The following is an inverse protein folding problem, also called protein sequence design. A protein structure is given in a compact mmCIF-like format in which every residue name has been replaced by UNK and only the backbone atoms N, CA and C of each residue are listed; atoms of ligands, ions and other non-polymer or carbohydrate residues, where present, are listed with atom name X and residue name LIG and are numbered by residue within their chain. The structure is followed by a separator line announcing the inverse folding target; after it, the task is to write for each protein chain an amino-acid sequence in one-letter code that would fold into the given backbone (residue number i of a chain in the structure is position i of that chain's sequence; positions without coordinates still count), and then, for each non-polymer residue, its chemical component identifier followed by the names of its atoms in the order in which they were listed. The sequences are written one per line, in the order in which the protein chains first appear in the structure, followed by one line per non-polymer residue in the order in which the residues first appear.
data_IF_244025472668
#
_entry.id   IF_244025472668
#
_cell.length_a   1.000
_cell.length_b   1.000
_cell.length_c   1.000
_cell.angle_alpha   90.00
_cell.angle_beta   90.00
_cell.angle_gamma   90.00
#
_symmetry.space_group_name_H-M   'P 1'
#
loop_
_entity.id
_entity.type
_entity.pdbx_description
1 polymer ?
#
# COMPACT_ATOMS: atom_id res chain seq x y z
N UNK A 1 -31.41 -42.96 -19.21
CA UNK A 1 -30.78 -42.08 -19.97
C UNK A 1 -31.50 -41.11 -19.88
N UNK A 2 -32.89 -40.70 -19.24
CA UNK A 2 -33.24 -39.01 -19.05
C UNK A 2 -32.00 -38.37 -17.55
N UNK A 3 -31.98 -39.21 -16.79
CA UNK A 3 -31.09 -38.77 -15.70
C UNK A 3 -29.49 -38.31 -15.89
N UNK A 4 -28.80 -38.75 -17.11
CA UNK A 4 -27.55 -38.31 -17.54
C UNK A 4 -27.71 -37.65 -18.52
N UNK A 5 -28.81 -36.73 -18.78
CA UNK A 5 -28.88 -35.72 -19.76
C UNK A 5 -29.24 -34.52 -18.47
N UNK A 6 -29.42 -34.57 -17.69
CA UNK A 6 -29.90 -33.22 -16.33
C UNK A 6 -28.15 -33.40 -16.43
N UNK A 7 -27.71 -34.09 -15.77
CA UNK A 7 -26.24 -33.98 -14.70
C UNK A 7 -25.94 -33.30 -16.25
N UNK A 8 -25.35 -33.65 -17.95
CA UNK A 8 -24.87 -33.06 -18.61
C UNK A 8 -25.11 -31.73 -18.69
N UNK A 9 -26.26 -31.10 -18.16
CA UNK A 9 -26.59 -29.66 -18.45
C UNK A 9 -26.22 -28.93 -17.12
N UNK A 10 -26.09 -29.78 -16.13
CA UNK A 10 -25.62 -28.68 -14.79
C UNK A 10 -24.20 -28.55 -14.96
N UNK A 11 -23.35 -29.69 -15.46
CA UNK A 11 -21.72 -29.15 -15.68
C UNK A 11 -21.72 -27.67 -16.50
N UNK A 12 -22.26 -27.29 -17.47
CA UNK A 12 -22.25 -26.14 -17.81
C UNK A 12 -22.51 -24.86 -17.65
N UNK A 13 -23.11 -24.74 -16.12
CA UNK A 13 -23.31 -23.28 -15.65
C UNK A 13 -22.12 -23.43 -15.15
N UNK A 14 -20.42 -23.05 -14.97
CA UNK A 14 -19.93 -22.26 -14.62
C UNK A 14 -19.80 -21.02 -14.43
N UNK A 15 -19.94 -20.38 -13.15
CA UNK A 15 -19.63 -18.80 -13.15
C UNK A 15 -18.22 -18.28 -13.82
N UNK A 16 -18.66 -17.31 -14.76
CA UNK A 16 -17.53 -16.77 -15.38
C UNK A 16 -17.49 -15.37 -14.16
N UNK A 17 -15.52 -16.11 -13.71
CA UNK A 17 -15.07 -14.66 -13.08
C UNK A 17 -14.87 -13.64 -13.30
N UNK A 18 -15.56 -12.46 -13.64
CA UNK A 18 -15.23 -10.97 -14.40
C UNK A 18 -14.35 -10.67 -13.41
N UNK A 19 -12.95 -10.57 -14.44
CA UNK A 19 -12.39 -10.26 -14.30
C UNK A 19 -12.11 -8.37 -14.32
N UNK A 20 -12.70 -8.27 -12.98
CA UNK A 20 -12.88 -6.58 -12.64
C UNK A 20 -10.93 -5.78 -13.11
N UNK A 21 -10.99 -5.32 -14.09
CA UNK A 21 -9.95 -4.59 -14.09
C UNK A 21 -9.73 -3.22 -13.85
N UNK A 22 -8.97 -2.79 -12.91
CA UNK A 22 -8.89 -1.02 -12.47
C UNK A 22 -7.88 -0.76 -13.54
N UNK A 23 -8.44 0.83 -13.96
CA UNK A 23 -7.10 1.39 -14.36
C UNK A 23 -7.19 2.67 -14.55
N UNK A 24 -6.06 3.34 -14.58
CA UNK A 24 -5.71 4.31 -13.65
C UNK A 24 -5.48 5.23 -15.08
N UNK A 25 -5.80 6.19 -14.72
CA UNK A 25 -5.29 7.44 -15.75
C UNK A 25 -5.21 9.07 -15.18
N UNK A 26 -4.61 9.68 -15.86
CA UNK A 26 -4.39 11.54 -15.30
C UNK A 26 -5.22 12.03 -15.94
N UNK A 27 -5.98 13.20 -15.86
CA UNK A 27 -6.89 14.09 -16.29
C UNK A 27 -5.95 15.20 -16.82
N UNK A 28 -6.61 16.22 -17.30
CA UNK A 28 -5.98 17.64 -17.85
C UNK A 28 -5.35 18.63 -16.89
N UNK A 29 -6.05 18.22 -15.50
CA UNK A 29 -5.70 19.24 -14.47
C UNK A 29 -4.17 18.10 -13.54
N UNK A 30 -3.95 16.99 -13.53
CA UNK A 30 -2.63 16.12 -13.25
C UNK A 30 -3.69 15.24 -11.83
N UNK A 31 -4.98 15.15 -11.73
CA UNK A 31 -5.53 14.58 -11.07
C UNK A 31 -5.57 13.08 -11.33
N UNK A 32 -5.12 12.07 -10.94
CA UNK A 32 -5.53 10.66 -10.46
C UNK A 32 -6.30 10.06 -10.54
N UNK A 33 -6.98 9.31 -11.37
CA UNK A 33 -8.53 8.84 -11.23
C UNK A 33 -8.31 7.28 -11.45
N UNK A 34 -9.33 6.17 -10.63
CA UNK A 34 -9.38 5.12 -10.62
C UNK A 34 -10.75 4.95 -10.81
N UNK A 35 -10.80 3.47 -12.13
CA UNK A 35 -12.63 2.98 -12.27
C UNK A 35 -12.27 2.27 -13.29
N UNK A 36 -13.31 1.48 -12.97
CA UNK A 36 -13.54 -0.09 -13.77
C UNK A 36 -14.25 0.06 -15.08
N UNK A 37 -14.05 1.39 -15.62
CA UNK A 37 -14.78 1.46 -17.07
C UNK A 37 -13.82 2.36 -18.00
N UNK A 38 -13.29 1.88 -18.98
CA UNK A 38 -12.30 2.96 -19.58
C UNK A 38 -13.43 3.87 -20.64
N UNK A 39 -12.85 5.53 -20.18
CA UNK A 39 -13.00 6.69 -20.80
C UNK A 39 -13.57 6.98 -22.25
N UNK A 40 -12.25 5.93 -22.91
CA UNK A 40 -13.07 6.85 -24.66
C UNK A 40 -12.47 5.55 -25.87
N UNK A 41 -12.79 5.62 -26.83
CA UNK A 41 -12.41 5.13 -27.98
C UNK A 41 -11.37 5.34 -29.28
N UNK A 42 -10.48 6.64 -28.67
CA UNK A 42 -9.81 7.01 -30.14
C UNK A 42 -8.58 7.70 -29.11
N UNK A 43 -7.42 6.59 -29.17
CA UNK A 43 -6.45 6.45 -28.43
C UNK A 43 -5.34 6.15 -30.13
N UNK A 44 -4.80 7.66 -30.30
CA UNK A 44 -3.83 7.15 -31.49
C UNK A 44 -2.89 6.60 -30.68
N UNK A 45 -1.15 5.82 -31.19
CA UNK A 45 -0.02 5.31 -30.63
C UNK A 45 0.53 6.78 -30.41
N UNK A 46 1.03 6.56 -29.29
CA UNK A 46 2.52 7.25 -28.87
C UNK A 46 3.48 6.91 -29.17
N UNK A 47 4.70 7.39 -29.68
CA UNK A 47 5.87 7.05 -29.93
C UNK A 47 6.51 6.61 -28.64
N UNK A 48 7.16 5.51 -28.73
CA UNK A 48 8.18 5.61 -27.65
C UNK A 48 9.27 6.20 -27.76
N UNK A 49 9.95 6.86 -27.18
CA UNK A 49 11.45 6.76 -27.07
C UNK A 49 12.19 6.27 -26.74
N UNK A 50 13.26 5.87 -27.74
CA UNK A 50 14.32 4.21 -27.45
C UNK A 50 15.33 4.32 -26.25
N UNK A 51 14.74 3.00 -26.08
CA UNK A 51 15.59 2.44 -25.08
C UNK A 51 17.10 3.06 -24.79
N UNK A 52 16.91 4.04 -23.79
CA UNK A 52 18.03 4.35 -22.97
C UNK A 52 19.00 3.63 -22.31
N UNK A 53 20.05 2.45 -23.03
CA UNK A 53 20.91 1.33 -22.15
C UNK A 53 21.90 2.05 -21.29
N UNK A 54 21.77 1.83 -20.37
CA UNK A 54 22.52 2.46 -19.08
C UNK A 54 23.92 1.65 -19.25
N UNK A 55 24.39 2.11 -19.55
CA UNK A 55 26.32 1.79 -19.17
C UNK A 55 26.70 1.92 -17.66
N UNK A 56 26.90 1.10 -16.87
CA UNK A 56 27.31 1.55 -15.65
C UNK A 56 28.54 2.54 -15.57
N UNK A 57 28.72 3.52 -15.58
CA UNK A 57 29.63 4.47 -14.97
C UNK A 57 29.83 4.96 -13.40
N UNK A 58 30.88 5.16 -13.14
CA UNK A 58 31.17 5.00 -11.87
C UNK A 58 30.73 6.64 -11.51
N UNK A 59 29.73 6.98 -10.43
CA UNK A 59 29.50 8.24 -10.19
C UNK A 59 30.87 8.62 -9.28
N UNK A 60 30.61 10.09 -10.10
CA UNK A 60 31.48 11.52 -9.13
C UNK A 60 30.88 11.65 -8.11
N UNK A 61 31.38 11.63 -6.91
CA UNK A 61 30.89 12.79 -5.96
C UNK A 61 30.73 14.15 -6.41
N UNK A 62 29.48 14.25 -6.29
CA UNK A 62 28.79 15.49 -6.10
C UNK A 62 27.78 16.10 -4.59
N UNK A 63 28.62 16.96 -4.17
CA UNK A 63 27.62 17.36 -2.94
C UNK A 63 26.79 18.19 -3.13
N UNK A 64 25.31 17.77 -2.79
CA UNK A 64 24.10 18.53 -2.96
C UNK A 64 23.33 19.42 -1.87
N UNK A 65 23.06 20.15 -1.75
CA UNK A 65 22.40 20.98 -0.81
C UNK A 65 21.17 20.20 -0.59
N UNK A 66 20.80 19.72 0.91
CA UNK A 66 19.21 19.30 1.21
C UNK A 66 18.23 20.68 0.81
N UNK A 67 17.48 20.17 -0.10
CA UNK A 67 16.40 20.59 -0.02
C UNK A 67 15.24 19.74 0.37
N UNK A 68 14.91 19.84 1.64
CA UNK A 68 13.87 19.94 2.49
C UNK A 68 12.52 20.62 1.55
N UNK A 69 11.77 19.70 0.18
CA UNK A 69 10.81 20.08 0.28
C UNK A 69 9.32 20.05 1.10
N UNK A 70 9.31 20.48 1.89
CA UNK A 70 7.93 21.30 2.82
C UNK A 70 7.10 21.43 1.68
N UNK A 71 6.06 20.57 1.58
CA UNK A 71 5.07 20.44 0.56
C UNK A 71 4.15 20.96 1.30
N UNK A 72 3.56 22.45 1.60
CA UNK A 72 2.55 22.65 2.31
C UNK A 72 1.02 22.75 1.50
N UNK A 73 0.07 21.93 1.61
CA UNK A 73 -1.19 22.08 0.90
C UNK A 73 -1.98 22.13 1.96
N UNK A 74 -2.45 23.42 2.30
CA UNK A 74 -3.68 24.00 3.19
C UNK A 74 -4.81 24.10 1.87
N UNK A 75 -6.33 23.78 1.48
CA UNK A 75 -7.21 24.15 3.28
C UNK A 75 -8.54 23.34 2.46
N UNK A 76 -9.33 22.78 3.68
CA UNK A 76 -10.64 22.54 3.71
C UNK A 76 -10.77 22.14 5.24
N UNK A 77 -11.32 23.37 5.70
CA UNK A 77 -11.64 23.46 7.65
C UNK A 77 -12.77 22.02 8.00
N UNK A 78 -12.18 21.50 8.20
CA UNK A 78 -12.77 20.87 9.77
C UNK A 78 -11.79 20.80 10.91
N UNK A 79 -10.92 21.35 11.47
CA UNK A 79 -9.79 21.56 12.59
C UNK A 79 -10.16 19.87 13.08
N UNK A 80 -9.53 19.36 12.07
CA UNK A 80 -8.33 18.04 12.56
C UNK A 80 -7.31 18.14 12.72
N UNK A 81 -6.57 18.22 13.52
CA UNK A 81 -5.56 18.33 14.17
C UNK A 81 -4.16 18.08 13.30
N UNK A 82 -3.47 18.69 13.48
CA UNK A 82 -2.57 18.18 12.07
C UNK A 82 -1.73 17.47 12.62
N UNK A 83 -2.28 15.72 12.09
CA UNK A 83 -1.66 14.34 12.73
C UNK A 83 -0.16 14.61 12.11
N UNK A 84 0.66 14.14 12.84
CA UNK A 84 2.16 13.44 12.11
C UNK A 84 1.98 12.19 12.68
N UNK A 85 1.91 11.02 11.54
CA UNK A 85 2.39 9.76 11.86
C UNK A 85 3.53 9.28 11.20
N UNK A 86 4.42 8.41 12.08
CA UNK A 86 5.93 8.07 11.66
C UNK A 86 6.01 6.52 12.04
N UNK A 87 6.56 5.57 11.37
CA UNK A 87 7.02 4.06 11.27
C UNK A 87 8.48 4.46 12.39
N UNK A 88 8.91 4.20 13.22
CA UNK A 88 10.05 4.50 14.14
C UNK A 88 10.57 2.88 13.85
N UNK A 89 10.01 2.05 14.30
CA UNK A 89 10.67 0.44 13.56
C UNK A 89 9.40 -0.27 13.15
N UNK A 90 10.21 -1.42 11.61
CA UNK A 90 11.19 -1.03 11.40
C UNK A 90 11.97 -0.15 10.52
N UNK A 91 13.12 -0.27 11.13
CA UNK A 91 13.90 1.03 9.61
C UNK A 91 13.59 0.62 8.48
N UNK A 92 13.74 1.23 7.54
CA UNK A 92 13.84 1.00 5.79
C UNK A 92 14.82 0.11 5.72
N UNK A 93 14.20 -1.25 4.91
CA UNK A 93 15.17 -2.21 4.47
C UNK A 93 15.82 -3.13 5.46
N UNK A 94 15.45 -3.17 6.68
CA UNK A 94 15.46 -4.07 7.22
C UNK A 94 15.03 -5.27 7.16
N UNK A 95 15.64 -6.21 7.51
CA UNK A 95 15.48 -7.69 7.08
C UNK A 95 15.50 -8.72 7.92
N UNK A 96 14.30 -9.42 8.01
CA UNK A 96 13.49 -10.61 8.94
C UNK A 96 13.85 -11.75 8.51
N UNK A 97 14.68 -12.33 10.02
CA UNK A 97 14.45 -13.85 9.33
C UNK A 97 14.23 -14.86 10.67
N UNK A 98 12.63 -14.87 10.74
CA UNK A 98 11.38 -15.38 11.57
C UNK A 98 10.70 -16.28 11.22
N UNK A 99 10.94 -17.52 11.11
CA UNK A 99 10.31 -18.20 10.65
C UNK A 99 8.46 -18.34 10.95
N UNK A 100 7.84 -17.66 11.81
CA UNK A 100 6.68 -17.18 11.93
C UNK A 100 6.08 -16.03 10.98
N UNK A 101 6.89 -15.73 10.42
CA UNK A 101 7.00 -14.05 10.09
C UNK A 101 6.58 -13.11 10.75
N UNK A 102 6.96 -13.38 11.74
CA UNK A 102 7.00 -12.08 13.01
C UNK A 102 7.95 -10.82 12.68
N UNK A 103 7.02 -9.54 12.73
CA UNK A 103 7.31 -7.78 12.41
C UNK A 103 7.24 -7.20 13.53
N UNK A 104 7.79 -6.85 14.29
CA UNK A 104 7.68 -5.59 15.21
C UNK A 104 7.60 -4.19 14.44
N UNK A 105 6.35 -3.55 15.03
CA UNK A 105 6.09 -2.10 14.66
C UNK A 105 6.00 -1.51 15.12
N UNK A 106 6.80 -0.14 15.69
CA UNK A 106 6.30 0.59 16.40
C UNK A 106 6.08 2.16 15.76
N UNK A 107 5.27 2.99 16.11
CA UNK A 107 4.80 3.55 15.68
C UNK A 107 4.70 4.77 16.35
N UNK A 108 5.34 6.73 15.98
CA UNK A 108 4.93 7.76 16.22
C UNK A 108 4.08 8.65 16.06
N UNK A 109 3.10 9.12 16.74
CA UNK A 109 2.02 9.96 16.82
C UNK A 109 2.28 11.27 17.44
N UNK A 110 1.90 12.43 16.86
CA UNK A 110 1.67 13.97 17.00
C UNK A 110 1.00 14.17 16.58
N UNK A 111 -0.36 15.21 17.20
CA UNK A 111 -0.51 14.79 18.84
C UNK A 111 -0.94 13.57 18.89
N UNK A 112 -1.07 13.64 20.78
CA UNK A 112 -1.94 12.47 20.80
C UNK A 112 -3.01 11.80 19.97
N UNK A 113 -3.41 9.95 20.23
CA UNK A 113 -4.10 9.54 19.28
C UNK A 113 -5.25 10.18 19.97
N UNK A 114 -6.48 10.36 18.65
CA UNK A 114 -7.57 11.16 18.94
C UNK A 114 -8.43 9.98 19.94
N UNK A 115 -9.61 10.86 20.48
CA UNK A 115 -10.41 9.85 21.88
C UNK A 115 -11.21 8.53 21.11
N UNK A 116 -11.59 7.84 21.66
CA UNK A 116 -12.18 6.47 20.50
C UNK A 116 -11.61 5.99 19.09
N UNK A 117 -10.32 6.89 18.35
CA UNK A 117 -9.73 6.25 17.29
C UNK A 117 -8.80 4.76 17.52
N UNK A 118 -7.98 4.53 16.61
CA UNK A 118 -7.05 3.99 16.42
C UNK A 118 -5.70 3.58 15.34
N UNK A 119 -5.28 2.79 15.35
CA UNK A 119 -4.34 2.04 14.22
C UNK A 119 -4.56 1.33 13.41
N UNK A 120 -4.31 1.45 12.11
CA UNK A 120 -4.74 0.62 10.99
C UNK A 120 -2.92 0.35 10.39
N UNK A 121 -2.34 -0.80 10.50
CA UNK A 121 -1.77 -1.33 9.79
C UNK A 121 -1.60 -2.34 8.65
N UNK A 122 -0.84 -2.15 7.33
CA UNK A 122 -1.09 -2.22 6.41
C UNK A 122 0.38 -2.70 6.04
N UNK A 123 0.06 -4.13 4.97
CA UNK A 123 1.50 -4.43 4.37
C UNK A 123 0.96 -4.74 3.20
N UNK A 124 1.39 -3.75 2.05
CA UNK A 124 1.29 -4.06 0.54
C UNK A 124 0.23 -3.31 0.40
N UNK A 125 -0.25 -2.45 0.88
CA UNK A 125 -1.58 -2.17 1.15
C UNK A 125 -2.85 -2.51 1.48
N UNK A 126 -2.58 -4.02 2.03
CA UNK A 126 -3.75 -4.64 3.03
C UNK A 126 -3.61 -4.66 3.90
N UNK A 127 -5.03 -4.01 4.66
CA UNK A 127 -5.25 -3.80 6.35
C UNK A 127 -4.94 -5.39 6.82
N UNK A 128 -4.01 -5.02 8.05
CA UNK A 128 -3.88 -6.07 8.74
C UNK A 128 -3.87 -6.18 9.81
N UNK A 129 -4.99 -5.33 10.46
CA UNK A 129 -5.99 -6.01 11.75
C UNK A 129 -7.36 -5.16 11.34
N UNK A 130 -8.34 -6.01 11.56
CA UNK A 130 -9.51 -5.94 11.31
C UNK A 130 -9.96 -4.58 12.10
N UNK A 131 -9.72 -4.24 13.42
CA UNK A 131 -10.75 -3.66 14.17
C UNK A 131 -9.27 -2.33 14.73
N UNK A 132 -9.78 -1.15 14.87
CA UNK A 132 -8.59 0.05 15.45
C UNK A 132 -7.60 -0.50 16.40
N UNK A 133 -6.41 -0.75 16.16
CA UNK A 133 -5.38 -0.84 17.31
C UNK A 133 -4.89 -0.07 18.13
N UNK A 134 -5.10 -0.31 19.62
CA UNK A 134 -5.04 1.21 20.71
C UNK A 134 -3.63 1.41 21.18
N UNK A 135 -2.55 0.25 20.53
CA UNK A 135 -1.35 0.56 20.95
C UNK A 135 -0.24 1.30 19.79
N UNK A 136 0.59 2.02 20.15
CA UNK A 136 1.72 2.74 18.87
C UNK A 136 2.41 1.39 18.60
N UNK A 137 2.41 0.36 19.21
CA UNK A 137 3.52 -1.42 18.98
C UNK A 137 2.52 -1.95 18.85
N UNK A 138 2.95 -2.73 17.43
CA UNK A 138 1.75 -3.99 17.11
C UNK A 138 3.06 -4.93 16.06
N UNK A 139 2.85 -6.01 16.51
CA UNK A 139 3.50 -6.85 15.49
C UNK A 139 3.07 -7.68 14.79
N UNK A 140 3.14 -7.52 13.23
CA UNK A 140 2.33 -8.30 11.84
C UNK A 140 2.92 -9.91 12.39
N UNK A 141 2.08 -10.77 12.16
CA UNK A 141 1.96 -12.01 12.02
C UNK A 141 1.91 -12.74 10.48
N UNK A 142 2.64 -13.63 9.96
CA UNK A 142 2.56 -14.76 8.84
C UNK A 142 3.07 -13.78 8.02
N UNK A 143 3.76 -12.68 7.94
CA UNK A 143 4.02 -11.93 6.98
C UNK A 143 4.71 -12.63 5.75
N UNK A 144 4.43 -13.01 4.87
CA UNK A 144 5.41 -14.04 3.96
C UNK A 144 6.68 -13.71 3.62
N UNK A 145 7.16 -14.25 2.91
CA UNK A 145 8.62 -14.16 2.66
C UNK A 145 8.76 -13.30 1.05
N UNK A 146 9.85 -12.44 1.20
CA UNK A 146 9.99 -11.58 0.31
C UNK A 146 10.03 -9.95 0.55
N UNK A 147 10.28 -9.11 -0.44
CA UNK A 147 9.94 -7.54 -0.51
C UNK A 147 8.40 -7.36 0.61
N UNK A 148 8.37 -6.54 1.50
CA UNK A 148 6.76 -5.89 1.88
C UNK A 148 7.34 -4.22 1.87
N UNK A 149 5.75 -3.76 1.97
CA UNK A 149 5.87 -2.21 1.86
C UNK A 149 4.92 -2.32 2.71
N UNK A 150 5.45 -1.86 4.57
CA UNK A 150 4.48 -1.62 5.43
C UNK A 150 3.84 -0.06 5.91
N UNK A 151 2.80 0.13 5.58
CA UNK A 151 2.30 1.62 6.38
C UNK A 151 1.71 1.42 7.34
N UNK A 152 1.20 2.42 8.47
CA UNK A 152 0.41 2.65 9.26
C UNK A 152 -0.59 3.42 8.72
N UNK A 153 -1.99 3.85 9.43
CA UNK A 153 -2.86 4.89 9.20
C UNK A 153 -3.77 5.05 10.65
N UNK A 154 -4.15 6.17 11.03
CA UNK A 154 -4.88 6.57 12.07
C UNK A 154 -6.24 6.60 11.82
N UNK A 155 -7.55 6.07 12.39
CA UNK A 155 -8.09 6.16 12.00
C UNK A 155 -9.30 6.89 13.61
N UNK A 156 -10.64 7.52 13.28
CA UNK A 156 -10.92 8.38 14.05
C UNK A 156 -12.35 6.79 14.55
N UNK A 157 -13.31 7.13 16.08
CA UNK A 157 -14.19 6.47 15.61
C UNK A 157 -14.88 6.30 14.71
N UNK A 158 -15.46 6.52 13.52
CA UNK A 158 -15.81 6.46 12.81
C UNK A 158 -15.59 5.67 11.89
N UNK A 159 -14.25 5.03 12.14
CA UNK A 159 -13.02 4.53 11.20
C UNK A 159 -12.45 5.15 10.11
N UNK A 160 -12.70 6.35 9.74
CA UNK A 160 -12.85 7.69 8.85
C UNK A 160 -10.73 7.91 8.88
N UNK A 161 -10.07 7.79 8.04
CA UNK A 161 -8.83 7.73 7.96
C UNK A 161 -8.42 9.40 8.18
N UNK A 162 -7.53 9.70 9.44
CA UNK A 162 -7.43 11.10 9.37
C UNK A 162 -5.78 11.01 9.09
N UNK A 163 -4.57 10.51 9.24
CA UNK A 163 -3.25 10.44 8.61
C UNK A 163 -2.58 8.75 7.99
N UNK A 164 -2.15 8.81 7.05
CA UNK A 164 -0.94 7.78 6.89
C UNK A 164 0.21 8.24 6.99
N UNK A 165 1.21 7.26 7.78
CA UNK A 165 2.63 7.51 7.35
C UNK A 165 2.80 7.03 5.84
N UNK A 166 4.60 7.39 5.80
CA UNK A 166 4.85 7.44 4.68
C UNK A 166 5.31 5.50 5.01
N UNK A 167 5.45 4.77 3.54
CA UNK A 167 5.60 3.65 3.73
C UNK A 167 7.18 3.00 3.54
N UNK A 168 7.29 2.20 4.76
CA UNK A 168 8.53 1.47 5.04
C UNK A 168 9.23 -0.01 4.34
N UNK A 169 10.02 -0.24 3.39
CA UNK A 169 10.17 -1.02 2.57
C UNK A 169 10.99 -2.23 3.51
N UNK A 170 10.43 -3.69 3.97
CA UNK A 170 10.93 -4.54 4.65
C UNK A 170 11.12 -5.49 3.72
N UNK A 171 12.39 -6.38 4.00
CA UNK A 171 12.62 -7.73 3.70
C UNK A 171 12.30 -8.80 4.46
N UNK A 172 11.37 -10.33 4.15
CA UNK A 172 10.63 -11.21 5.20
C UNK A 172 12.24 -12.63 4.29
N UNK A 173 13.38 -12.80 4.92
CA UNK A 173 14.04 -14.48 4.69
C UNK A 173 12.54 -15.61 4.35
N UNK A 174 13.90 -16.54 3.47
CA UNK A 174 12.82 -18.07 3.89
C UNK A 174 13.24 -18.34 5.41
N UNK A 175 12.63 -19.68 5.90
CA UNK A 175 12.73 -20.17 7.00
C UNK A 175 13.98 -21.10 7.22
N UNK A 176 15.11 -20.90 7.82
CA UNK A 176 15.94 -22.11 7.42
C UNK A 176 15.85 -23.26 7.95
N UNK A 177 15.39 -24.20 6.48
CA UNK A 177 15.55 -25.46 6.61
C UNK A 177 17.04 -26.21 7.79
N UNK A 178 16.18 -26.68 8.61
CA UNK A 178 17.00 -27.73 9.59
C UNK A 178 16.75 -28.88 9.82
#
# INVERSE_FOLDING_TARGET
MRALACLALLLLAQPLAAKDEIYRWVDANGVIHYGSQPPSKDAKPATLPEIQTYRSGRPPLVNAPSVSAAATAATTTTQVADYQLRITAPVADETFRDPQGLVPVSLALSPALPDGGGYIYYLDGLAQNKKPWQAANYTLTEVERGEHRLSAAVVDKDGRELVRSGAVRIYQMPPVAR
#
